data_IF_612314423214
#
_entry.id   IF_612314423214
#
_cell.length_a   1.000
_cell.length_b   1.000
_cell.length_c   1.000
_cell.angle_alpha   90.00
_cell.angle_beta   90.00
_cell.angle_gamma   90.00
#
_symmetry.space_group_name_H-M   'P 1'
#
loop_
_entity.id
_entity.type
_entity.pdbx_description
1 polymer ?
#
# COMPACT_ATOMS: atom_id res chain seq x y z
N UNK A 1 34.12 16.14 -23.59
CA UNK A 1 32.79 16.98 -22.50
C UNK A 1 34.07 17.11 -21.02
N UNK A 2 33.92 18.36 -20.95
CA UNK A 2 35.07 18.56 -19.51
C UNK A 2 34.69 17.98 -18.11
N UNK A 3 35.67 17.12 -17.98
CA UNK A 3 35.23 16.62 -16.40
C UNK A 3 34.90 16.85 -15.43
N UNK A 4 34.92 18.62 -15.37
CA UNK A 4 34.71 19.71 -14.17
C UNK A 4 33.23 19.72 -14.80
N UNK A 5 32.18 19.82 -15.82
CA UNK A 5 30.79 19.72 -15.61
C UNK A 5 30.18 18.66 -15.36
N UNK A 6 30.80 17.49 -15.59
CA UNK A 6 29.95 16.08 -14.92
C UNK A 6 30.00 16.20 -13.47
N UNK A 7 31.10 17.06 -12.67
CA UNK A 7 31.14 17.19 -11.42
C UNK A 7 29.79 17.72 -11.09
N UNK A 8 29.90 18.65 -11.24
CA UNK A 8 28.35 20.11 -11.22
C UNK A 8 27.40 19.76 -10.99
N UNK A 9 26.74 19.02 -12.16
CA UNK A 9 25.90 17.79 -12.51
C UNK A 9 25.41 17.00 -11.53
N UNK A 10 26.59 16.48 -10.75
CA UNK A 10 26.36 15.33 -9.79
C UNK A 10 25.70 15.71 -8.65
N UNK A 11 26.72 17.56 -8.40
CA UNK A 11 26.52 18.13 -7.06
C UNK A 11 25.23 19.00 -7.19
N UNK A 12 24.48 18.98 -8.17
CA UNK A 12 23.49 19.60 -8.67
C UNK A 12 22.28 19.01 -8.19
N UNK A 13 22.42 17.65 -8.16
CA UNK A 13 21.32 16.40 -8.04
C UNK A 13 21.56 16.47 -6.63
N UNK A 14 22.35 15.88 -5.98
CA UNK A 14 22.38 16.03 -4.23
C UNK A 14 21.34 17.18 -3.56
N UNK A 15 21.76 18.37 -3.99
CA UNK A 15 20.92 19.45 -3.53
C UNK A 15 19.43 19.70 -3.78
N UNK A 16 18.71 18.85 -4.45
CA UNK A 16 17.63 18.59 -4.89
C UNK A 16 16.49 17.94 -4.04
N UNK A 17 17.44 17.06 -2.95
CA UNK A 17 17.22 16.14 -2.35
C UNK A 17 16.90 16.60 -0.68
N UNK A 18 17.50 17.76 -0.28
CA UNK A 18 17.14 18.41 1.20
C UNK A 18 16.32 19.93 1.20
N UNK A 19 15.51 19.38 -0.10
CA UNK A 19 14.13 20.99 0.37
C UNK A 19 13.13 20.55 -0.63
N UNK A 20 12.31 19.03 -0.31
CA UNK A 20 11.13 18.93 -0.15
C UNK A 20 10.52 18.61 1.31
N UNK A 21 10.10 19.55 2.20
CA UNK A 21 9.02 19.56 3.20
C UNK A 21 9.34 19.14 4.36
N UNK A 22 9.50 19.35 5.46
CA UNK A 22 8.77 19.31 6.57
C UNK A 22 7.67 18.39 6.39
N UNK A 23 8.22 17.38 6.02
CA UNK A 23 6.87 15.92 5.92
C UNK A 23 6.82 15.71 7.47
N UNK A 24 5.85 15.82 7.92
CA UNK A 24 5.70 14.89 9.63
C UNK A 24 6.25 13.87 9.38
N UNK A 25 6.64 12.94 10.68
CA UNK A 25 6.88 11.47 10.95
C UNK A 25 5.61 10.62 9.97
N UNK A 26 4.87 11.23 10.44
CA UNK A 26 3.24 10.57 9.83
C UNK A 26 2.78 10.42 8.54
N UNK A 27 3.57 12.00 7.69
CA UNK A 27 3.51 11.57 6.05
C UNK A 27 3.98 10.62 5.49
N UNK A 28 5.34 10.71 5.97
CA UNK A 28 6.32 9.55 5.49
C UNK A 28 6.09 8.12 5.70
N UNK A 29 5.03 7.87 6.92
CA UNK A 29 4.75 6.42 7.42
C UNK A 29 3.41 6.28 6.70
N UNK A 30 3.05 7.20 6.16
CA UNK A 30 1.35 6.84 5.29
C UNK A 30 1.96 6.93 4.31
N UNK A 31 2.80 7.47 3.70
CA UNK A 31 3.12 7.83 1.61
C UNK A 31 3.88 5.85 2.09
N UNK A 32 4.54 5.50 2.98
CA UNK A 32 5.37 4.09 2.95
C UNK A 32 4.09 3.02 2.61
N UNK A 33 3.16 3.28 4.04
CA UNK A 33 1.93 1.99 3.90
C UNK A 33 1.28 2.53 2.53
N UNK A 34 0.91 3.07 1.97
CA UNK A 34 0.11 3.98 0.53
C UNK A 34 1.13 3.02 -0.40
N UNK A 35 2.41 3.34 -0.87
CA UNK A 35 3.12 2.32 -1.71
C UNK A 35 2.75 1.40 -1.54
N UNK A 36 3.11 0.26 -0.52
CA UNK A 36 3.02 -0.87 -0.21
C UNK A 36 1.48 -1.33 -0.36
N UNK A 37 0.52 -0.76 -0.06
CA UNK A 37 -1.09 -0.66 -0.22
C UNK A 37 -1.24 -1.09 -1.34
N UNK A 38 -1.00 -0.06 -2.49
CA UNK A 38 -0.70 -0.22 -3.58
C UNK A 38 -0.32 -1.40 -4.60
N UNK A 39 1.77 -1.62 -4.17
CA UNK A 39 1.80 -2.12 -4.96
C UNK A 39 0.91 -3.94 -4.42
N UNK A 40 0.39 -3.92 -3.36
CA UNK A 40 -0.14 -4.99 -2.59
C UNK A 40 -1.99 -5.35 -3.39
N UNK A 41 -2.17 -4.97 -3.56
CA UNK A 41 -3.76 -4.89 -4.29
C UNK A 41 -3.30 -4.85 -6.51
N UNK A 42 -2.07 -4.24 -6.74
CA UNK A 42 -1.89 -4.26 -7.71
C UNK A 42 -1.54 -6.05 -7.90
N UNK A 43 -0.83 -6.58 -7.40
CA UNK A 43 -0.33 -8.02 -7.54
C UNK A 43 -2.09 -8.82 -7.60
N UNK A 44 -2.71 -8.59 -6.70
CA UNK A 44 -4.22 -9.72 -6.88
C UNK A 44 -4.86 -9.63 -8.40
N UNK A 45 -5.02 -11.00 -8.98
CA UNK A 45 -5.69 -10.92 -9.84
C UNK A 45 -7.22 -11.08 -9.47
N UNK A 46 -8.34 -10.46 -9.88
CA UNK A 46 -9.33 -10.83 -9.78
C UNK A 46 -10.50 -12.38 -10.51
N UNK A 47 -9.68 -12.67 -11.67
CA UNK A 47 -9.89 -13.75 -12.09
C UNK A 47 -9.07 -15.12 -11.58
N UNK A 48 -7.86 -14.86 -10.79
CA UNK A 48 -6.88 -15.94 -10.70
C UNK A 48 -6.99 -15.14 -8.89
N UNK A 49 -7.53 -15.19 -7.86
CA UNK A 49 -7.88 -14.66 -6.34
C UNK A 49 -6.91 -15.70 -5.49
N UNK A 50 -7.07 -16.60 -5.25
CA UNK A 50 -6.10 -17.49 -4.72
C UNK A 50 -4.62 -17.86 -5.12
N UNK A 51 -4.81 -18.25 -6.50
CA UNK A 51 -3.29 -18.06 -7.33
C UNK A 51 -2.35 -17.06 -6.60
N UNK A 52 -3.35 -15.35 -6.76
CA UNK A 52 -2.73 -14.35 -7.36
C UNK A 52 -1.92 -14.15 -5.45
N UNK A 53 -2.75 -14.34 -4.76
CA UNK A 53 -2.29 -14.39 -3.07
C UNK A 53 -1.48 -15.03 -3.04
N UNK A 54 -1.29 -16.45 -3.46
CA UNK A 54 -0.01 -17.37 -2.85
C UNK A 54 0.93 -17.13 -3.72
N UNK A 55 0.50 -17.19 -4.75
CA UNK A 55 2.07 -17.18 -5.81
C UNK A 55 3.11 -15.61 -5.31
N UNK A 56 2.39 -14.41 -5.02
CA UNK A 56 3.00 -13.20 -4.57
C UNK A 56 2.82 -12.83 -3.50
N UNK A 57 2.71 -13.85 -1.84
CA UNK A 57 2.85 -14.12 -1.09
C UNK A 57 1.86 -13.01 -0.35
N UNK A 58 1.31 -12.83 -0.51
CA UNK A 58 0.92 -11.34 -0.28
C UNK A 58 0.25 -11.03 1.27
N UNK A 59 -0.03 -12.50 1.97
CA UNK A 59 -0.26 -12.58 3.46
C UNK A 59 1.45 -12.00 4.28
N UNK A 60 2.58 -12.00 3.78
CA UNK A 60 4.12 -11.42 4.09
C UNK A 60 2.97 -9.45 4.19
N UNK A 61 3.30 -9.58 2.91
CA UNK A 61 2.42 -7.82 2.55
C UNK A 61 1.45 -7.51 3.54
N UNK A 62 0.29 -8.03 3.68
CA UNK A 62 -0.61 -7.95 5.22
C UNK A 62 0.03 -7.38 6.04
N UNK A 63 1.23 -8.53 6.52
CA UNK A 63 1.68 -8.64 8.08
C UNK A 63 2.88 -6.79 7.81
N UNK A 64 2.88 -7.05 6.79
CA UNK A 64 4.05 -5.01 6.93
C UNK A 64 3.26 -4.07 6.77
N UNK A 65 1.94 -4.35 6.19
CA UNK A 65 1.09 -3.21 6.34
C UNK A 65 0.27 -2.94 7.51
N UNK A 66 0.47 -4.25 8.40
CA UNK A 66 0.09 -4.14 9.90
C UNK A 66 0.97 -3.13 10.98
N UNK A 67 2.21 -3.93 10.69
CA UNK A 67 3.18 -2.95 11.31
C UNK A 67 3.56 -1.89 10.88
N UNK A 68 2.99 -1.06 9.77
CA UNK A 68 2.79 0.36 9.56
C UNK A 68 2.06 1.34 9.71
N UNK A 69 0.73 0.41 10.15
CA UNK A 69 -0.37 0.88 10.60
C UNK A 69 0.12 0.97 11.59
N UNK A 70 0.09 0.59 12.16
CA UNK A 70 0.50 0.18 13.75
C UNK A 70 1.36 1.45 14.30
N UNK A 71 2.71 1.55 13.59
CA UNK A 71 3.34 2.98 13.65
C UNK A 71 2.42 4.07 13.25
N UNK A 72 1.88 4.31 12.31
CA UNK A 72 1.16 5.28 12.27
C UNK A 72 0.30 5.76 13.24
N UNK A 73 -0.52 4.70 14.08
CA UNK A 73 -1.74 5.00 15.08
C UNK A 73 -0.88 5.61 16.14
N UNK A 74 0.90 5.15 16.71
CA UNK A 74 1.15 5.60 17.81
C UNK A 74 2.09 7.42 17.45
N UNK A 75 1.95 7.97 16.32
CA UNK A 75 1.96 9.20 15.74
C UNK A 75 1.47 9.64 15.12
N UNK A 76 -0.43 9.51 15.23
CA UNK A 76 -1.03 10.17 14.36
C UNK A 76 -1.11 11.39 14.93
N UNK A 77 -1.32 12.94 14.59
CA UNK A 77 -1.97 14.10 15.23
C UNK A 77 -3.55 14.00 15.15
N UNK A 78 -3.77 14.85 16.08
CA UNK A 78 -5.38 14.96 16.68
C UNK A 78 -6.10 15.41 15.37
N UNK A 79 -5.65 16.36 14.59
CA UNK A 79 -5.75 16.49 13.20
C UNK A 79 -6.64 15.71 12.14
N UNK A 80 -5.64 14.63 12.48
CA UNK A 80 -5.58 13.14 11.44
C UNK A 80 -6.21 11.94 12.06
N UNK A 81 -6.88 12.08 12.40
CA UNK A 81 -7.38 10.82 13.28
C UNK A 81 -8.69 10.30 12.27
N UNK A 82 -9.53 11.15 11.26
CA UNK A 82 -10.35 10.78 11.03
C UNK A 82 -9.23 10.26 9.46
N UNK A 83 -8.22 11.20 9.14
CA UNK A 83 -7.65 10.65 8.02
C UNK A 83 -6.75 8.77 7.86
N UNK A 84 -6.70 8.76 8.90
CA UNK A 84 -6.05 7.21 9.79
C UNK A 84 -7.58 6.53 9.75
N UNK A 85 -8.53 6.77 10.18
CA UNK A 85 -9.44 5.58 10.32
C UNK A 85 -9.89 5.65 8.73
N UNK A 86 -9.50 6.37 7.62
CA UNK A 86 -10.12 6.00 6.30
C UNK A 86 -8.85 4.85 5.93
N UNK A 87 -7.28 5.21 6.33
CA UNK A 87 -6.17 4.33 6.37
C UNK A 87 -7.14 2.92 6.73
N UNK A 88 -7.31 3.05 7.85
CA UNK A 88 -7.40 1.69 8.54
C UNK A 88 -8.70 0.88 8.37
N UNK A 89 -9.75 1.53 8.00
CA UNK A 89 -11.00 1.34 6.76
C UNK A 89 -10.58 0.30 5.31
N UNK A 90 -9.71 1.03 5.21
CA UNK A 90 -9.07 0.44 3.50
C UNK A 90 -8.08 -0.77 3.78
N UNK A 91 -7.07 -0.70 4.93
CA UNK A 91 -6.15 -2.07 5.35
C UNK A 91 -7.43 -3.07 5.69
N UNK A 92 -8.19 -2.99 6.84
CA UNK A 92 -9.28 -4.38 6.57
C UNK A 92 -9.61 -4.81 5.63
N UNK A 93 -10.38 -3.78 5.02
CA UNK A 93 -10.81 -4.46 3.75
C UNK A 93 -10.11 -5.39 2.95
N UNK A 94 -8.69 -4.58 2.60
CA UNK A 94 -7.95 -5.66 1.92
C UNK A 94 -7.40 -7.28 2.27
N UNK A 95 -6.61 -6.56 3.76
CA UNK A 95 -7.21 -7.85 4.75
C UNK A 95 -7.76 -8.27 4.65
N UNK A 96 -9.28 -8.38 4.60
CA UNK A 96 -10.41 -9.46 4.19
C UNK A 96 -10.38 -10.14 3.42
N UNK A 97 -10.13 -9.49 2.12
CA UNK A 97 -10.23 -9.91 0.46
C UNK A 97 -9.04 -11.03 0.50
N UNK A 98 -7.77 -10.64 1.29
CA UNK A 98 -6.69 -11.69 1.30
C UNK A 98 -7.42 -13.11 2.25
N UNK A 99 -7.95 -13.04 3.36
CA UNK A 99 -8.01 -14.17 4.34
C UNK A 99 -9.19 -14.77 3.47
N UNK A 100 -10.24 -14.10 2.60
CA UNK A 100 -10.99 -14.92 2.31
C UNK A 100 -10.76 -15.52 0.99
N UNK A 101 -9.78 -15.24 0.49
CA UNK A 101 -9.37 -15.05 -0.80
C UNK A 101 -8.29 -16.81 -0.96
N UNK A 102 -7.67 -16.34 0.29
CA UNK A 102 -7.04 -17.94 1.00
C UNK A 102 -7.73 -18.93 0.74
N UNK A 103 -9.43 -19.02 1.35
CA UNK A 103 -10.00 -19.70 1.63
C UNK A 103 -11.14 -20.08 0.30
N UNK A 104 -10.35 -19.77 -1.29
CA UNK A 104 -11.50 -19.22 -2.31
C UNK A 104 -12.19 -20.82 -2.30
N UNK A 105 -11.63 -21.93 -2.67
CA UNK A 105 -12.19 -23.11 -2.96
C UNK A 105 -13.40 -23.38 -1.93
N UNK A 106 -13.69 -22.82 -0.99
CA UNK A 106 -14.89 -23.06 -0.10
C UNK A 106 -15.76 -22.38 0.06
N UNK A 107 -15.99 -20.84 -0.83
CA UNK A 107 -16.49 -20.05 -0.79
C UNK A 107 -17.53 -20.38 -1.99
N UNK A 108 -18.95 -20.22 -1.25
CA UNK A 108 -19.93 -20.24 -2.77
C UNK A 108 -19.68 -18.82 -3.14
N UNK A 109 -20.67 -18.51 -4.63
CA UNK A 109 -20.82 -17.84 -5.82
C UNK A 109 -21.01 -16.22 -5.36
N UNK A 110 -22.11 -16.33 -4.76
CA UNK A 110 -22.06 -14.46 -4.61
C UNK A 110 -20.52 -14.10 -3.61
N UNK A 111 -20.11 -15.28 -2.61
CA UNK A 111 -19.00 -14.97 -1.72
C UNK A 111 -17.80 -14.69 -2.98
N UNK A 112 -17.69 -15.26 -3.23
CA UNK A 112 -16.60 -14.84 -4.48
C UNK A 112 -16.46 -13.72 -5.75
N UNK A 113 -18.00 -13.76 -5.86
CA UNK A 113 -18.87 -12.26 -6.30
C UNK A 113 -18.35 -10.73 -5.68
N UNK A 114 -18.76 -11.42 -4.76
CA UNK A 114 -18.47 -9.61 -3.36
C UNK A 114 -17.52 -9.87 -3.38
N UNK A 115 -15.88 -10.64 -3.38
CA UNK A 115 -14.60 -10.32 -3.45
C UNK A 115 -14.18 -10.00 -5.22
N UNK A 116 -14.13 -10.30 -5.72
CA UNK A 116 -13.93 -9.98 -6.88
C UNK A 116 -14.34 -8.28 -6.94
N UNK A 117 -15.73 -7.74 -6.86
CA UNK A 117 -16.17 -6.56 -6.88
C UNK A 117 -15.49 -5.55 -6.18
N UNK A 118 -14.73 -6.74 -4.67
CA UNK A 118 -13.70 -5.73 -3.77
C UNK A 118 -12.94 -5.22 -3.85
N UNK A 119 -12.06 -6.30 -4.71
CA UNK A 119 -10.76 -6.16 -5.59
C UNK A 119 -10.62 -4.82 -6.66
N UNK A 120 -11.57 -4.87 -7.79
CA UNK A 120 -11.59 -4.29 -8.56
C UNK A 120 -11.95 -2.47 -7.97
N UNK A 121 -12.77 -2.23 -7.17
CA UNK A 121 -13.35 -1.16 -6.20
C UNK A 121 -12.07 -0.53 -5.66
N UNK A 122 -11.19 -1.46 -5.24
CA UNK A 122 -9.79 -1.10 -4.42
C UNK A 122 -8.53 -0.87 -5.21
N UNK A 123 -8.40 -1.32 -6.70
CA UNK A 123 -8.00 -1.11 -7.56
C UNK A 123 -7.59 0.79 -7.87
N UNK A 124 -7.00 1.42 -7.95
CA UNK A 124 -6.95 2.95 -8.68
C UNK A 124 -7.85 2.83 -10.03
N UNK A 125 -8.63 3.73 -10.06
CA UNK A 125 -9.18 3.70 -11.74
C UNK A 125 -8.61 4.30 -12.69
N UNK A 126 -8.23 3.34 -13.61
CA UNK A 126 -7.60 3.83 -14.96
C UNK A 126 -8.22 5.05 -15.71
#
# INVERSE_FOLDING_TARGET
MNRKSLSLIVSMFMIVFILTSCTSDYDKQVKEYETLYDGTISQIDSENVYKSIKDNNLTSNIEELNKLLEKIEEIVPDNKINDFLVLRTKHDRLKGIIEKGLKWDSLGDLDKLSIKIGIDSLKPKQ
#
